data_IF_904723892314
#
_entry.id   IF_904723892314
#
_cell.length_a   1.000
_cell.length_b   1.000
_cell.length_c   1.000
_cell.angle_alpha   90.00
_cell.angle_beta   90.00
_cell.angle_gamma   90.00
#
_symmetry.space_group_name_H-M   'P 1'
#
loop_
_entity.id
_entity.type
_entity.pdbx_description
1 polymer ?
#
# COMPACT_ATOMS: atom_id res chain seq x y z
N UNK A 1 -3.30 18.25 -15.33
CA UNK A 1 -3.40 16.68 -14.85
C UNK A 1 -4.44 16.85 -13.67
N UNK A 2 -5.24 15.83 -13.55
CA UNK A 2 -6.12 16.22 -12.43
C UNK A 2 -5.54 15.41 -11.39
N UNK A 3 -5.53 15.55 -10.28
CA UNK A 3 -5.33 15.15 -8.93
C UNK A 3 -6.13 14.72 -7.76
N UNK A 4 -6.53 13.61 -7.24
CA UNK A 4 -7.84 12.92 -6.67
C UNK A 4 -7.07 12.94 -5.26
N UNK A 5 -7.40 13.33 -4.45
CA UNK A 5 -7.31 12.90 -3.04
C UNK A 5 -8.65 11.98 -2.43
N UNK A 6 -8.83 11.72 -1.85
CA UNK A 6 -9.69 10.48 -1.18
C UNK A 6 -9.62 10.81 -0.09
N UNK A 7 -10.74 11.54 1.31
CA UNK A 7 -10.19 11.80 2.67
C UNK A 7 -11.79 11.43 3.30
N UNK A 8 -11.71 11.52 4.63
CA UNK A 8 -12.70 10.81 5.93
C UNK A 8 -11.91 10.04 6.79
N UNK A 9 -12.84 9.96 7.46
CA UNK A 9 -12.45 8.93 9.50
C UNK A 9 -11.88 7.81 8.51
N UNK A 10 -10.73 7.22 9.61
CA UNK A 10 -10.01 6.25 9.52
C UNK A 10 -11.23 4.91 9.77
N UNK A 11 -11.71 4.21 8.70
CA UNK A 11 -11.97 2.85 9.00
C UNK A 11 -12.97 3.07 7.84
N UNK A 12 -13.91 4.65 7.10
CA UNK A 12 -14.65 5.09 6.26
C UNK A 12 -14.82 4.35 4.78
N UNK A 13 -13.72 2.97 4.63
CA UNK A 13 -13.88 1.97 3.19
C UNK A 13 -12.87 2.92 2.56
N UNK A 14 -12.12 4.13 2.36
CA UNK A 14 -11.65 4.99 1.60
C UNK A 14 -10.64 3.32 0.84
N UNK A 15 -9.48 2.98 1.59
CA UNK A 15 -8.64 2.05 0.95
C UNK A 15 -9.91 0.46 0.10
N UNK A 16 -10.93 0.09 0.79
CA UNK A 16 -12.26 -0.77 -0.12
C UNK A 16 -11.99 -0.05 -1.42
N UNK A 17 -13.00 1.83 -1.22
CA UNK A 17 -13.36 2.20 -2.69
C UNK A 17 -11.98 1.98 -3.63
N UNK A 18 -10.82 2.50 -3.23
CA UNK A 18 -9.86 2.42 -3.83
C UNK A 18 -9.30 1.01 -4.96
N UNK A 19 -9.89 0.12 -4.25
CA UNK A 19 -9.27 -1.10 -4.37
C UNK A 19 -10.95 -1.93 -5.42
N UNK A 20 -11.94 -1.69 -5.30
CA UNK A 20 -12.91 -1.93 -6.08
C UNK A 20 -12.63 -0.83 -7.57
N UNK A 21 -12.22 0.27 -7.33
CA UNK A 21 -12.07 0.92 -8.55
C UNK A 21 -11.08 0.73 -9.10
N UNK A 22 -9.77 -0.04 -9.15
CA UNK A 22 -8.71 -0.56 -9.68
C UNK A 22 -9.24 -1.74 -9.99
N UNK A 23 -9.69 -2.99 -9.47
CA UNK A 23 -10.76 -3.91 -10.09
C UNK A 23 -11.43 -3.83 -11.30
N UNK A 24 -12.50 -2.46 -11.34
CA UNK A 24 -13.44 -1.86 -12.76
C UNK A 24 -12.19 -1.05 -13.97
N UNK A 25 -10.88 -1.62 -13.21
CA UNK A 25 -10.43 -0.21 -14.53
C UNK A 25 -9.70 -1.51 -15.40
N UNK A 26 -9.61 -0.90 -16.89
CA UNK A 26 -9.04 -2.37 -17.97
C UNK A 26 -7.86 -1.65 -18.47
N UNK A 27 -7.08 -0.81 -17.57
CA UNK A 27 -6.07 -0.24 -18.31
C UNK A 27 -5.13 -0.40 -17.16
N UNK A 28 -3.39 -0.80 -17.23
CA UNK A 28 -2.33 -1.24 -16.20
C UNK A 28 -2.21 0.13 -15.49
N UNK A 29 -2.18 -0.09 -14.00
CA UNK A 29 -2.59 0.85 -12.96
C UNK A 29 -1.31 0.28 -12.15
N UNK A 30 -0.35 1.43 -12.10
CA UNK A 30 0.53 1.27 -11.04
C UNK A 30 0.60 1.94 -9.68
N UNK A 31 1.19 1.54 -8.71
CA UNK A 31 1.50 2.31 -7.19
C UNK A 31 1.24 1.21 -6.19
N UNK A 32 1.57 2.10 -5.29
CA UNK A 32 1.50 1.09 -3.90
C UNK A 32 -0.21 0.72 -3.47
N UNK A 33 -0.13 -0.16 -2.61
CA UNK A 33 -1.35 -0.05 -1.32
C UNK A 33 -0.58 -0.49 -0.10
N UNK A 34 -0.77 0.13 1.15
CA UNK A 34 -0.74 -0.57 2.64
C UNK A 34 -1.55 -0.68 3.43
N UNK A 35 -1.26 -1.74 4.46
CA UNK A 35 -1.89 -2.04 5.10
C UNK A 35 -1.18 -2.13 6.34
N UNK A 36 -1.95 -1.85 7.81
CA UNK A 36 -1.28 -2.57 9.21
C UNK A 36 -0.92 -4.00 9.14
N UNK A 37 0.36 -3.84 10.01
CA UNK A 37 0.59 -5.87 10.54
C UNK A 37 0.30 -5.18 11.97
N UNK A 38 -0.51 -5.99 12.35
CA UNK A 38 -0.99 -6.34 13.58
C UNK A 38 -0.65 -7.68 14.16
N UNK A 39 0.27 -7.45 15.68
CA UNK A 39 0.66 -8.68 16.05
C UNK A 39 0.18 -8.16 17.74
N UNK A 40 -0.41 -9.13 18.52
CA UNK A 40 -1.05 -9.37 19.96
C UNK A 40 -1.43 -7.82 20.10
N UNK A 41 -2.65 -7.17 19.06
CA UNK A 41 -3.18 -6.49 19.27
C UNK A 41 -2.58 -4.77 18.57
N UNK A 42 -1.14 -4.66 18.87
CA UNK A 42 -0.37 -3.80 18.68
C UNK A 42 0.22 -3.46 17.21
N UNK A 43 0.07 -2.59 16.91
CA UNK A 43 0.32 -1.94 14.94
C UNK A 43 2.33 -2.27 14.74
N UNK A 44 2.39 -3.01 14.99
CA UNK A 44 4.23 -3.55 14.64
C UNK A 44 4.84 -3.49 13.60
N UNK A 45 3.93 -2.96 12.05
CA UNK A 45 4.79 -2.39 10.99
C UNK A 45 3.70 -2.36 9.80
N UNK A 46 4.19 -1.77 8.65
CA UNK A 46 3.49 -2.25 7.73
C UNK A 46 3.62 -2.82 6.15
N UNK A 47 2.58 -3.69 5.91
CA UNK A 47 2.51 -4.19 4.39
C UNK A 47 2.15 -3.30 3.57
N UNK A 48 2.91 -3.48 2.40
CA UNK A 48 3.15 -2.78 1.45
C UNK A 48 3.06 -3.40 0.00
N UNK A 49 1.96 -3.24 -0.67
CA UNK A 49 2.04 -3.94 -1.90
C UNK A 49 1.62 -3.52 -3.37
N UNK A 50 2.72 -3.80 -3.92
CA UNK A 50 2.75 -3.43 -5.44
C UNK A 50 1.39 -4.04 -6.17
N UNK A 51 0.82 -2.30 -6.91
CA UNK A 51 -0.48 -2.82 -7.95
C UNK A 51 -0.69 -3.51 -9.04
N UNK A 52 0.52 -3.11 -9.64
CA UNK A 52 1.29 -3.84 -11.21
C UNK A 52 1.60 -5.62 -11.05
N UNK A 53 2.29 -5.79 -10.27
CA UNK A 53 3.10 -6.67 -10.08
C UNK A 53 2.39 -8.07 -8.89
N UNK A 54 1.71 -6.96 -7.63
CA UNK A 54 1.01 -7.80 -6.65
C UNK A 54 2.20 -8.02 -5.67
N UNK A 55 3.54 -8.30 -5.98
CA UNK A 55 4.43 -8.02 -5.14
C UNK A 55 4.31 -7.60 -3.66
N UNK A 56 4.63 -8.22 -2.58
CA UNK A 56 4.70 -7.29 -1.33
C UNK A 56 5.78 -7.55 -0.46
N UNK A 57 5.60 -6.36 0.45
CA UNK A 57 6.72 -6.44 1.06
C UNK A 57 6.23 -5.61 2.88
N UNK A 58 7.28 -5.90 3.53
CA UNK A 58 7.61 -5.10 5.15
C UNK A 58 8.34 -3.71 5.04
N UNK A 59 7.17 -3.09 5.89
CA UNK A 59 7.95 -1.35 5.88
C UNK A 59 7.78 -1.13 7.76
N UNK A 60 8.84 -1.04 8.32
CA UNK A 60 8.64 -0.14 9.30
C UNK A 60 8.35 -1.00 10.38
N UNK A 61 8.67 -2.40 10.49
CA UNK A 61 8.65 -3.60 11.56
C UNK A 61 9.22 -3.54 12.47
N UNK A 62 8.56 -3.57 13.86
CA UNK A 62 9.64 -3.21 14.82
C UNK A 62 10.38 -4.61 15.35
N UNK A 63 10.52 -5.60 14.53
CA UNK A 63 10.92 -6.66 15.09
C UNK A 63 12.09 -6.74 13.47
N UNK A 64 11.79 -6.56 12.92
CA UNK A 64 12.59 -7.01 11.03
C UNK A 64 13.22 -5.62 10.52
N UNK A 65 14.18 -5.95 10.60
CA UNK A 65 15.04 -5.11 9.49
C UNK A 65 14.90 -5.05 8.49
N UNK A 66 13.73 -4.60 7.63
CA UNK A 66 13.14 -4.99 6.58
C UNK A 66 13.99 -4.59 5.36
N UNK A 67 14.55 -5.52 4.78
CA UNK A 67 14.85 -5.12 2.75
C UNK A 67 13.72 -4.42 2.51
N UNK A 68 13.92 -3.43 2.74
CA UNK A 68 12.95 -2.05 1.92
C UNK A 68 13.00 -2.17 0.51
N UNK A 69 12.66 -3.50 -0.38
CA UNK A 69 13.20 -2.86 -1.77
C UNK A 69 12.36 -2.23 -2.12
N UNK A 70 10.88 -2.61 -1.75
CA UNK A 70 9.72 -1.50 -2.30
C UNK A 70 9.61 -0.13 -2.08
N UNK A 71 10.34 0.39 -1.12
CA UNK A 71 10.40 2.37 -1.18
C UNK A 71 11.60 2.35 -1.71
N UNK A 72 12.67 1.67 -1.71
CA UNK A 72 14.12 2.06 -2.51
C UNK A 72 13.63 1.69 -4.14
N UNK A 73 12.53 1.11 -4.37
CA UNK A 73 12.06 1.10 -6.00
C UNK A 73 11.11 2.24 -6.51
N UNK A 74 10.19 2.73 -5.10
CA UNK A 74 9.17 3.52 -5.48
C UNK A 74 10.13 4.66 -5.67
N UNK A 75 11.34 5.09 -4.80
CA UNK A 75 11.81 6.57 -4.76
C UNK A 75 12.81 6.42 -6.28
N UNK A 76 13.58 5.46 -6.49
CA UNK A 76 14.44 5.25 -7.58
C UNK A 76 14.55 5.07 -8.92
N UNK A 77 12.78 5.11 -9.07
CA UNK A 77 12.05 4.89 -10.45
C UNK A 77 12.35 4.08 -11.28
N UNK A 78 12.54 2.41 -10.84
CA UNK A 78 12.91 2.01 -11.70
C UNK A 78 12.22 0.88 -12.35
#
# INVERSE_FOLDING_TARGET
MIRIAITGAPGSGKSTVCRNVLKKLACTCGGITSADIREKGERVGFEIRDIATGNQGVLAHKKVQARVWAVTMLILGT
#
